data_IF_071973844276
#
_entry.id   IF_071973844276
#
_cell.length_a   1.000
_cell.length_b   1.000
_cell.length_c   1.000
_cell.angle_alpha   90.00
_cell.angle_beta   90.00
_cell.angle_gamma   90.00
#
_symmetry.space_group_name_H-M   'P 1'
#
loop_
_entity.id
_entity.type
_entity.pdbx_description
1 polymer ?
#
# COMPACT_ATOMS: atom_id res chain seq x y z
N UNK A 1 -0.83 -7.92 -1.12
CA UNK A 1 -0.61 -6.68 -0.26
C UNK A 1 0.08 -6.91 0.89
N UNK A 2 0.75 -5.68 1.06
CA UNK A 2 1.86 -5.02 2.07
C UNK A 2 1.40 -4.17 2.91
N UNK A 3 1.01 -4.85 4.47
CA UNK A 3 0.77 -3.29 5.26
C UNK A 3 2.33 -2.60 5.62
N UNK A 4 2.36 -1.52 6.14
CA UNK A 4 3.22 -0.95 6.55
C UNK A 4 3.14 -1.35 8.41
N UNK A 5 4.26 -1.02 8.71
CA UNK A 5 4.13 -0.89 10.27
C UNK A 5 3.44 0.72 10.68
N UNK A 6 2.81 0.32 11.48
CA UNK A 6 1.71 1.59 11.85
C UNK A 6 2.60 2.45 12.86
N UNK A 7 4.02 1.90 13.45
CA UNK A 7 4.49 2.26 14.07
C UNK A 7 5.93 3.41 13.31
N UNK A 8 5.60 3.38 12.31
CA UNK A 8 6.86 4.03 11.42
C UNK A 8 6.55 5.63 11.50
N UNK A 9 7.74 6.20 11.67
CA UNK A 9 7.57 7.98 11.62
C UNK A 9 7.27 8.58 10.32
N UNK A 10 6.48 8.99 10.29
CA UNK A 10 6.16 10.32 8.97
C UNK A 10 7.52 11.32 8.59
N UNK A 11 8.58 10.86 8.26
CA UNK A 11 9.67 11.65 7.41
C UNK A 11 10.24 11.04 6.30
N UNK A 12 10.68 11.54 5.51
CA UNK A 12 11.62 11.38 4.58
C UNK A 12 12.73 10.45 4.55
N UNK A 13 13.13 10.15 5.78
CA UNK A 13 14.16 9.35 5.95
C UNK A 13 13.57 7.64 5.99
N UNK A 14 12.99 7.64 6.51
CA UNK A 14 11.60 6.72 7.14
C UNK A 14 11.53 6.04 5.26
N UNK A 15 10.63 7.01 4.50
CA UNK A 15 10.44 6.82 3.85
C UNK A 15 11.19 6.24 2.78
N UNK A 16 12.81 6.31 2.63
CA UNK A 16 14.00 6.20 2.18
C UNK A 16 13.99 4.62 2.19
N UNK A 17 13.43 4.11 3.66
CA UNK A 17 14.21 2.86 4.02
C UNK A 17 13.22 2.01 4.01
N UNK A 18 11.74 2.56 3.65
CA UNK A 18 10.62 1.75 3.50
C UNK A 18 10.87 1.60 1.70
N UNK A 19 11.25 2.36 0.92
CA UNK A 19 11.69 2.17 -0.69
C UNK A 19 13.03 0.86 -0.36
N UNK A 20 13.75 1.13 -0.10
CA UNK A 20 14.67 0.19 0.00
C UNK A 20 14.75 -0.85 0.31
N UNK A 21 13.77 -1.28 1.45
CA UNK A 21 13.12 -2.32 1.60
C UNK A 21 11.89 -3.67 1.13
N UNK A 22 11.61 -2.89 0.20
CA UNK A 22 10.00 -2.93 -0.97
C UNK A 22 11.07 -3.31 -1.87
N UNK A 23 11.98 -2.61 -2.67
CA UNK A 23 12.66 -3.17 -3.64
C UNK A 23 13.69 -4.35 -3.50
N UNK A 24 13.96 -4.59 -2.05
CA UNK A 24 14.93 -5.81 -1.69
C UNK A 24 13.61 -6.76 -1.85
N UNK A 25 12.30 -6.87 -1.21
CA UNK A 25 11.20 -7.86 -1.69
C UNK A 25 11.23 -8.30 -3.03
N UNK A 26 10.87 -6.75 -3.80
CA UNK A 26 10.08 -7.36 -4.86
C UNK A 26 11.36 -8.31 -5.97
N UNK A 27 12.77 -7.78 -5.80
CA UNK A 27 13.82 -8.89 -6.39
C UNK A 27 13.45 -10.07 -5.48
N UNK A 28 13.56 -10.51 -4.32
CA UNK A 28 13.56 -11.54 -4.18
C UNK A 28 12.61 -12.61 -3.95
N UNK A 29 11.08 -11.59 -4.33
CA UNK A 29 9.76 -12.21 -4.54
C UNK A 29 9.06 -11.71 -5.65
N UNK A 30 9.62 -12.14 -7.50
CA UNK A 30 8.87 -11.94 -8.20
C UNK A 30 7.56 -12.22 -8.36
N UNK A 31 6.85 -10.91 -8.46
CA UNK A 31 5.21 -11.57 -8.53
C UNK A 31 4.97 -10.50 -9.66
N UNK A 32 4.22 -11.44 -11.35
CA UNK A 32 3.41 -10.86 -12.07
C UNK A 32 2.09 -9.77 -11.67
N UNK A 33 2.10 -9.83 -10.21
CA UNK A 33 0.63 -8.83 -9.70
C UNK A 33 0.64 -8.04 -9.00
N UNK A 34 0.15 -6.54 -9.35
CA UNK A 34 -0.01 -5.32 -8.76
C UNK A 34 0.84 -5.26 -7.48
N UNK A 35 1.76 -4.57 -7.00
CA UNK A 35 2.33 -4.00 -5.72
C UNK A 35 1.15 -3.21 -5.24
N UNK A 36 0.11 -3.70 -4.22
CA UNK A 36 -0.77 -3.32 -3.09
C UNK A 36 0.09 -3.14 -1.84
N UNK A 37 0.37 -1.40 -1.62
CA UNK A 37 0.96 -0.93 -0.37
C UNK A 37 -0.26 -0.75 0.44
N UNK A 38 -0.35 -0.78 1.64
CA UNK A 38 -1.25 -0.56 2.62
C UNK A 38 -0.60 0.69 4.10
N UNK A 39 -0.93 1.75 4.15
CA UNK A 39 -0.29 2.45 5.60
C UNK A 39 -0.83 2.80 5.97
N UNK A 40 -1.31 3.15 7.70
CA UNK A 40 -2.02 4.00 8.22
C UNK A 40 -1.50 4.99 8.17
N UNK A 41 -0.28 5.80 7.68
CA UNK A 41 0.53 7.28 7.81
C UNK A 41 0.00 7.55 6.68
N UNK A 42 0.16 8.96 6.11
CA UNK A 42 0.17 9.58 5.33
C UNK A 42 1.47 9.65 4.49
N UNK A 43 1.45 8.74 3.46
CA UNK A 43 2.75 8.38 2.73
C UNK A 43 2.23 7.88 1.37
N UNK A 44 1.05 7.86 1.24
CA UNK A 44 0.83 7.59 -0.35
C UNK A 44 1.21 8.33 -1.39
N UNK A 45 1.38 9.86 -1.55
CA UNK A 45 1.40 10.56 -2.44
C UNK A 45 3.12 10.32 -2.35
N UNK A 46 4.12 10.54 -1.32
CA UNK A 46 5.29 10.49 -1.63
C UNK A 46 6.19 8.99 -1.77
N UNK A 47 5.45 7.97 -1.40
CA UNK A 47 6.07 6.73 -1.37
C UNK A 47 5.66 6.25 -3.37
N UNK A 48 4.42 6.70 -3.44
CA UNK A 48 3.98 6.07 -4.92
C UNK A 48 4.57 7.50 -6.26
N UNK A 49 5.30 8.29 -5.91
CA UNK A 49 6.55 9.27 -7.02
C UNK A 49 7.83 8.27 -6.68
N UNK A 50 8.35 8.13 -5.45
CA UNK A 50 9.48 7.99 -5.48
C UNK A 50 9.86 6.34 -5.78
N UNK A 51 8.86 5.50 -5.43
CA UNK A 51 9.11 4.12 -5.73
C UNK A 51 8.76 3.89 -7.35
N UNK A 52 7.35 4.60 -7.84
CA UNK A 52 7.09 4.08 -9.53
C UNK A 52 8.28 3.90 -10.25
N UNK A 53 8.98 5.07 -10.46
CA UNK A 53 9.91 5.45 -11.16
C UNK A 53 10.73 4.01 -11.63
N UNK A 54 11.42 3.46 -10.28
CA UNK A 54 12.31 2.45 -9.71
C UNK A 54 11.80 1.11 -10.09
N UNK A 55 10.18 0.91 -10.11
CA UNK A 55 9.72 -0.36 -10.69
C UNK A 55 8.46 -0.05 -11.58
N UNK A 56 8.95 -0.07 -13.43
CA UNK A 56 8.18 0.88 -14.00
C UNK A 56 7.52 -0.17 -14.93
N UNK A 57 7.60 -1.43 -14.50
CA UNK A 57 6.40 -2.73 -15.35
C UNK A 57 5.80 -3.40 -14.21
N UNK A 58 5.89 -2.60 -12.81
CA UNK A 58 5.05 -2.84 -11.89
C UNK A 58 3.94 -2.27 -11.16
N UNK A 59 2.70 -2.88 -11.57
CA UNK A 59 1.75 -1.74 -11.42
C UNK A 59 2.03 -1.57 -9.83
N UNK A 60 1.26 -0.38 -9.39
CA UNK A 60 1.68 0.13 -7.70
C UNK A 60 0.43 0.63 -7.79
N UNK A 61 0.07 0.26 -6.49
CA UNK A 61 -1.16 0.77 -6.03
C UNK A 61 -0.70 1.24 -4.28
N UNK A 62 -1.16 2.66 -3.50
CA UNK A 62 -0.79 2.86 -2.39
C UNK A 62 -1.98 3.33 -1.40
N UNK A 63 -2.27 2.86 -0.85
CA UNK A 63 -3.48 3.15 0.03
C UNK A 63 -3.19 3.31 1.59
N UNK A 64 -3.02 4.80 1.56
CA UNK A 64 -2.62 5.51 2.71
C UNK A 64 -3.45 6.05 3.64
N UNK A 65 -3.11 6.16 5.07
CA UNK A 65 -4.58 6.59 5.96
C UNK A 65 -5.51 5.75 6.34
N UNK A 66 -5.16 4.48 5.91
CA UNK A 66 -6.31 2.87 6.22
C UNK A 66 -5.58 1.91 7.07
N UNK A 67 -6.54 1.51 8.71
CA UNK A 67 -6.15 0.99 9.45
C UNK A 67 -6.70 -0.23 9.18
N UNK A 68 -5.35 -1.30 9.15
CA UNK A 68 -6.09 -2.71 9.06
C UNK A 68 -5.49 -3.62 9.51
N UNK A 69 -6.20 -4.87 9.94
CA UNK A 69 -5.79 -6.05 11.18
C UNK A 69 -5.53 -7.17 10.20
N UNK A 70 -4.48 -8.29 11.01
CA UNK A 70 -4.58 -9.50 10.08
C UNK A 70 -5.77 -10.01 9.99
N UNK A 71 -6.49 -10.71 8.94
CA UNK A 71 -7.32 -11.09 8.45
C UNK A 71 -8.51 -9.86 7.83
N UNK A 72 -8.16 -8.97 7.47
CA UNK A 72 -9.32 -8.41 7.56
C UNK A 72 -8.86 -8.13 5.93
N UNK A 73 -10.41 -7.65 5.25
CA UNK A 73 -10.25 -7.71 3.88
C UNK A 73 -10.76 -6.41 3.10
N UNK A 74 -10.31 -6.02 2.42
CA UNK A 74 -10.35 -5.03 1.55
C UNK A 74 -11.14 -4.34 -0.13
N UNK A 75 -11.93 -4.18 -0.08
CA UNK A 75 -12.68 -4.49 -1.04
C UNK A 75 -12.68 -2.80 -1.79
N UNK A 76 -12.11 -2.93 -3.09
CA UNK A 76 -11.92 -1.73 -3.85
C UNK A 76 -13.15 -1.83 -4.96
N UNK A 77 -14.21 -0.50 -5.25
CA UNK A 77 -14.66 -0.29 -5.78
C UNK A 77 -14.63 0.42 -7.13
N UNK A 78 -15.50 0.77 -8.04
CA UNK A 78 -14.83 1.22 -9.09
C UNK A 78 -14.72 2.31 -8.82
N UNK A 79 -13.98 3.09 -10.34
CA UNK A 79 -13.56 4.44 -10.34
C UNK A 79 -14.72 5.42 -10.22
N UNK A 80 -14.63 6.59 -9.43
CA UNK A 80 -15.24 7.26 -9.81
C UNK A 80 -14.99 8.34 -10.57
N UNK A 81 -16.00 10.02 -10.63
CA UNK A 81 -15.05 11.33 -10.95
C UNK A 81 -14.10 10.69 -12.01
N UNK A 82 -14.23 10.23 -13.29
CA UNK A 82 -13.57 9.87 -14.20
C UNK A 82 -12.18 8.75 -13.82
N UNK A 83 -12.19 8.30 -12.59
CA UNK A 83 -11.46 7.76 -12.60
C UNK A 83 -10.37 8.57 -11.75
N UNK A 84 -10.41 9.73 -10.97
CA UNK A 84 -9.37 10.29 -10.09
C UNK A 84 -9.77 9.75 -8.79
N UNK A 85 -11.08 8.73 -8.43
CA UNK A 85 -11.13 8.47 -7.05
C UNK A 85 -11.55 6.88 -7.21
N UNK A 86 -11.47 6.13 -6.08
CA UNK A 86 -11.55 4.75 -5.92
C UNK A 86 -11.91 4.46 -4.51
N UNK A 87 -13.53 3.96 -4.30
CA UNK A 87 -13.42 4.40 -3.32
C UNK A 87 -13.20 2.50 -2.33
N UNK A 88 -12.96 2.69 -1.10
CA UNK A 88 -12.13 1.13 -0.41
C UNK A 88 -12.88 0.89 0.77
N UNK A 89 -13.40 0.13 0.83
CA UNK A 89 -14.12 -0.49 2.07
C UNK A 89 -13.72 -1.70 2.87
N UNK A 90 -13.19 -1.58 4.04
CA UNK A 90 -12.45 -2.38 5.09
C UNK A 90 -13.48 -3.01 5.53
N UNK A 91 -13.58 -4.66 5.41
CA UNK A 91 -14.59 -5.57 6.03
C UNK A 91 -13.68 -6.40 6.85
N UNK A 92 -13.80 -6.43 8.36
CA UNK A 92 -13.23 -6.55 9.08
C UNK A 92 -14.41 -8.67 9.34
N UNK A 93 -13.51 -9.63 9.41
CA UNK A 93 -14.30 -10.97 9.88
C UNK A 93 -14.35 -11.18 11.53
N UNK A 94 -15.31 -10.65 12.18
CA UNK A 94 -15.72 -10.84 13.74
C UNK A 94 -16.16 -12.22 13.75
N UNK A 95 -15.25 -13.36 14.62
CA UNK A 95 -15.10 -14.67 14.86
C UNK A 95 -16.03 -14.38 16.54
N UNK A 96 -17.15 -14.78 16.34
CA UNK A 96 -17.85 -14.79 17.91
C UNK A 96 -16.98 -15.73 18.74
N UNK A 97 -16.29 -15.67 19.76
CA UNK A 97 -16.33 -16.52 20.78
C UNK A 97 -16.77 -17.74 21.05
#
# INVERSE_FOLDING_TARGET
>A
MLALPASLPVRYATLLTVIDALLAFVARFPNPRPLLLVAEQDFGKALGMLLRPQLPHLPLAVIDEVSIRAGDYIDIGTPLFGGSVVPVTVKSLAFPS
#
